data_IF_354567910685
#
_entry.id   IF_354567910685
#
_cell.length_a   1.000
_cell.length_b   1.000
_cell.length_c   1.000
_cell.angle_alpha   90.00
_cell.angle_beta   90.00
_cell.angle_gamma   90.00
#
_symmetry.space_group_name_H-M   'P 1'
#
loop_
_entity.id
_entity.type
_entity.pdbx_description
1 polymer ?
#
# COMPACT_ATOMS: atom_id res chain seq x y z
N UNK A 1 -61.34 2.07 -30.01
CA UNK A 1 -59.89 2.20 -30.27
C UNK A 1 -58.72 2.85 -29.78
N UNK A 2 -59.53 3.50 -28.12
CA UNK A 2 -58.38 3.89 -27.10
C UNK A 2 -57.36 3.06 -26.32
N UNK A 3 -58.14 1.78 -26.31
CA UNK A 3 -57.54 0.86 -25.05
C UNK A 3 -56.31 0.14 -25.68
N UNK A 4 -56.09 0.10 -26.96
CA UNK A 4 -54.78 -0.56 -27.62
C UNK A 4 -53.46 -0.11 -27.50
N UNK A 5 -53.94 1.52 -27.88
CA UNK A 5 -52.60 2.57 -27.75
C UNK A 5 -52.18 2.71 -26.58
N UNK A 6 -52.47 2.39 -24.88
CA UNK A 6 -52.16 2.29 -23.61
C UNK A 6 -50.84 1.59 -23.50
N UNK A 7 -51.66 0.32 -23.77
CA UNK A 7 -50.75 -1.01 -23.54
C UNK A 7 -49.18 -0.81 -24.43
N UNK A 8 -49.27 -0.56 -25.69
CA UNK A 8 -48.15 0.15 -26.23
C UNK A 8 -47.18 1.18 -25.64
N UNK A 9 -47.51 1.73 -25.24
CA UNK A 9 -46.43 3.07 -24.33
C UNK A 9 -46.18 2.11 -23.38
N UNK A 10 -46.89 1.51 -21.96
CA UNK A 10 -46.13 0.94 -20.79
C UNK A 10 -45.31 -0.05 -21.01
N UNK A 11 -45.15 -0.76 -22.08
CA UNK A 11 -44.53 -1.92 -22.09
C UNK A 11 -43.02 -1.72 -22.99
N UNK A 12 -43.12 0.07 -23.87
CA UNK A 12 -41.77 0.61 -24.43
C UNK A 12 -40.58 1.46 -23.09
N UNK A 13 -42.13 2.11 -22.16
CA UNK A 13 -40.87 2.43 -20.91
C UNK A 13 -40.68 1.27 -19.94
N UNK A 14 -41.49 0.41 -19.75
CA UNK A 14 -40.72 -0.64 -18.93
C UNK A 14 -39.58 -1.26 -19.68
N UNK A 15 -39.48 -1.63 -21.02
CA UNK A 15 -37.33 -2.18 -21.87
C UNK A 15 -37.24 -0.83 -21.32
N UNK A 16 -37.36 0.52 -21.65
CA UNK A 16 -36.29 1.25 -21.12
C UNK A 16 -35.67 1.68 -20.02
N UNK A 17 -36.56 1.18 -18.75
CA UNK A 17 -36.03 1.14 -17.50
C UNK A 17 -35.18 0.04 -17.31
N UNK A 18 -35.69 -1.21 -17.80
CA UNK A 18 -34.39 -2.11 -17.16
C UNK A 18 -33.76 -1.94 -17.94
N UNK A 19 -33.47 -1.52 -19.45
CA UNK A 19 -32.30 -0.93 -20.34
C UNK A 19 -30.96 -0.30 -19.50
N UNK A 20 -31.93 0.67 -19.38
CA UNK A 20 -31.08 1.76 -18.22
C UNK A 20 -30.67 1.16 -16.55
N UNK A 21 -31.57 0.56 -16.00
CA UNK A 21 -31.12 -0.07 -14.73
C UNK A 21 -29.59 -1.24 -15.25
N UNK A 22 -29.73 -2.21 -16.56
CA UNK A 22 -28.42 -3.14 -16.71
C UNK A 22 -27.68 -1.98 -16.86
N UNK A 23 -27.55 -1.04 -17.87
CA UNK A 23 -26.64 0.28 -18.36
C UNK A 23 -25.85 0.78 -16.92
N UNK A 24 -26.34 1.38 -15.37
CA UNK A 24 -25.68 1.34 -14.25
C UNK A 24 -25.31 0.21 -13.82
N UNK A 25 -25.92 -0.73 -13.76
CA UNK A 25 -25.33 -2.25 -12.85
C UNK A 25 -23.94 -2.49 -13.41
N UNK A 26 -23.57 -2.27 -14.66
CA UNK A 26 -22.25 -2.59 -15.59
C UNK A 26 -21.68 -0.91 -14.81
N UNK A 27 -21.86 -0.29 -15.40
CA UNK A 27 -21.15 0.83 -14.28
C UNK A 27 -20.31 0.57 -13.06
N UNK A 28 -21.02 -0.09 -12.19
CA UNK A 28 -20.65 -0.09 -10.52
C UNK A 28 -19.44 -1.32 -10.84
N UNK A 29 -19.24 -2.12 -11.80
CA UNK A 29 -18.33 -3.18 -11.75
C UNK A 29 -16.72 -2.91 -12.25
N UNK A 30 -16.86 -1.39 -10.97
CA UNK A 30 -15.50 -0.55 -11.84
C UNK A 30 -14.68 -1.28 -10.90
N UNK A 31 -12.99 -1.56 -11.46
CA UNK A 31 -12.37 -1.62 -10.88
C UNK A 31 -11.25 -2.03 -9.81
N UNK A 32 -11.33 -3.23 -9.20
CA UNK A 32 -10.16 -3.54 -8.00
C UNK A 32 -9.01 -3.20 -8.48
N UNK A 33 -8.45 -2.16 -8.12
CA UNK A 33 -7.60 -1.80 -8.11
C UNK A 33 -6.34 -2.87 -7.46
N UNK A 34 -5.41 -3.17 -8.94
CA UNK A 34 -4.55 -4.68 -8.64
C UNK A 34 -3.51 -4.41 -8.02
N UNK A 35 -3.39 -5.34 -6.64
CA UNK A 35 -2.56 -5.18 -6.07
C UNK A 35 -1.57 -5.34 -6.31
N UNK A 36 -0.27 -3.99 -6.53
CA UNK A 36 1.17 -4.15 -6.77
C UNK A 36 2.10 -4.95 -6.11
N UNK A 37 2.63 -5.69 -5.93
CA UNK A 37 3.77 -6.69 -4.98
C UNK A 37 4.80 -6.78 -6.09
N UNK A 38 5.88 -5.48 -5.21
CA UNK A 38 7.58 -5.66 -5.20
C UNK A 38 8.47 -6.47 -4.40
N UNK A 39 9.16 -7.75 -4.69
CA UNK A 39 10.22 -8.14 -4.44
C UNK A 39 11.49 -8.03 -4.38
N UNK A 40 12.45 -8.46 -3.42
CA UNK A 40 13.67 -8.68 -3.60
C UNK A 40 14.42 -9.70 -3.49
N UNK A 41 15.41 -10.45 -3.89
CA UNK A 41 16.00 -11.90 -3.36
C UNK A 41 16.93 -11.59 -2.28
N UNK A 42 16.79 -10.31 -2.29
CA UNK A 42 17.83 -10.39 -0.40
C UNK A 42 17.83 -11.13 0.69
N UNK A 43 16.62 -10.75 0.88
CA UNK A 43 16.27 -12.01 1.80
C UNK A 43 15.19 -13.19 1.73
N UNK A 44 15.49 -13.86 0.94
CA UNK A 44 14.97 -15.28 0.50
C UNK A 44 15.24 -16.48 1.00
N UNK A 45 14.33 -17.17 1.74
CA UNK A 45 14.11 -18.44 2.60
C UNK A 45 14.16 -17.72 4.27
N UNK A 46 13.96 -16.12 4.64
CA UNK A 46 14.10 -16.10 5.80
C UNK A 46 12.14 -15.78 5.98
N UNK A 47 11.70 -16.48 7.62
CA UNK A 47 10.80 -16.37 7.88
C UNK A 47 10.60 -14.54 8.44
N UNK A 48 9.26 -14.14 7.94
CA UNK A 48 8.47 -12.96 8.52
C UNK A 48 7.40 -13.04 9.55
N UNK A 49 7.83 -12.71 10.62
CA UNK A 49 6.81 -12.50 11.52
C UNK A 49 6.34 -10.99 11.50
N UNK A 50 4.38 -11.25 11.65
CA UNK A 50 3.81 -10.09 11.10
C UNK A 50 3.40 -9.81 12.61
N UNK A 51 3.72 -8.69 12.60
CA UNK A 51 3.56 -7.52 13.70
C UNK A 51 2.70 -6.67 13.60
N UNK A 52 1.75 -6.08 14.18
CA UNK A 52 0.67 -4.88 14.58
C UNK A 52 1.65 -3.78 14.49
N UNK A 53 1.58 -2.81 13.82
CA UNK A 53 2.39 -1.33 13.93
C UNK A 53 2.35 -1.00 15.63
N UNK A 54 1.27 -0.94 16.29
CA UNK A 54 1.06 -0.12 17.61
C UNK A 54 2.27 -0.96 18.25
N UNK A 55 2.06 -2.03 18.24
CA UNK A 55 2.59 -3.52 19.00
C UNK A 55 4.17 -2.83 18.83
N UNK A 56 4.56 -3.28 17.39
CA UNK A 56 6.13 -2.64 17.48
C UNK A 56 6.43 -1.04 17.78
N UNK A 57 5.43 -0.35 17.54
CA UNK A 57 6.18 0.96 18.20
C UNK A 57 6.57 0.46 19.59
N UNK A 58 5.34 0.28 20.95
CA UNK A 58 4.83 0.50 22.29
C UNK A 58 6.39 -0.83 22.68
N UNK A 59 7.13 -1.40 21.55
CA UNK A 59 8.01 -2.65 22.10
C UNK A 59 9.05 -3.11 21.35
N UNK A 60 9.56 -1.71 20.32
CA UNK A 60 10.42 -2.14 19.23
C UNK A 60 11.65 -2.81 19.77
N UNK A 61 12.21 -2.32 21.09
CA UNK A 61 13.34 -2.94 21.18
C UNK A 61 13.67 -4.76 21.66
N UNK A 62 12.15 -5.12 21.58
CA UNK A 62 11.65 -6.54 21.24
C UNK A 62 11.86 -7.21 20.00
N UNK A 63 11.69 -6.39 18.92
CA UNK A 63 11.95 -6.89 17.43
C UNK A 63 13.66 -6.23 16.99
N UNK A 64 14.09 -5.56 18.07
CA UNK A 64 15.63 -5.57 17.09
C UNK A 64 16.35 -6.80 16.50
N UNK A 65 16.82 -6.54 15.42
CA UNK A 65 17.23 -7.49 14.51
C UNK A 65 16.49 -8.40 14.03
N UNK A 66 15.18 -8.31 14.09
CA UNK A 66 14.25 -9.92 13.69
C UNK A 66 13.54 -9.21 12.05
N UNK A 67 13.30 -9.93 11.71
CA UNK A 67 12.92 -9.57 10.64
C UNK A 67 11.05 -10.01 11.04
N UNK A 68 10.56 -8.47 10.51
CA UNK A 68 9.21 -8.72 10.46
C UNK A 68 8.26 -8.28 9.26
N UNK A 69 7.28 -8.53 8.80
CA UNK A 69 6.53 -7.91 8.43
C UNK A 69 5.18 -7.02 9.15
N UNK A 70 4.82 -5.54 8.38
CA UNK A 70 4.23 -4.75 9.41
C UNK A 70 3.12 -3.80 7.63
N UNK A 71 2.55 -3.65 8.59
CA UNK A 71 1.22 -2.78 8.08
C UNK A 71 1.41 -0.98 8.43
N UNK A 72 1.11 -0.53 6.97
CA UNK A 72 1.43 0.97 7.54
C UNK A 72 0.93 1.99 6.58
N UNK A 73 1.27 3.44 6.28
CA UNK A 73 1.17 4.16 5.61
C UNK A 73 2.67 4.63 5.27
N UNK A 74 3.17 4.72 4.14
CA UNK A 74 4.22 5.33 3.80
C UNK A 74 4.32 6.53 3.44
N UNK A 75 5.08 7.58 3.95
CA UNK A 75 5.08 8.98 3.85
C UNK A 75 6.72 9.16 2.95
N UNK A 76 6.39 9.91 1.81
CA UNK A 76 7.86 10.22 1.29
C UNK A 76 8.25 11.75 1.22
N UNK A 77 8.86 12.46 1.73
CA UNK A 77 9.51 13.61 1.70
C UNK A 77 10.65 13.73 1.13
N UNK A 78 11.06 15.71 1.17
CA UNK A 78 12.60 15.77 1.51
C UNK A 78 13.06 15.39 2.81
N UNK A 79 13.83 14.76 2.53
CA UNK A 79 14.21 13.85 4.34
C UNK A 79 13.76 13.12 5.08
N UNK A 80 12.67 12.70 3.83
CA UNK A 80 11.65 11.79 5.34
C UNK A 80 11.32 10.23 4.20
N UNK A 81 11.46 9.43 4.74
CA UNK A 81 11.09 7.97 4.19
C UNK A 81 10.46 7.05 5.34
N UNK A 82 9.48 7.52 5.37
CA UNK A 82 8.90 7.01 7.34
C UNK A 82 7.66 5.83 7.03
N UNK A 83 7.32 4.98 7.77
CA UNK A 83 5.83 4.14 8.08
C UNK A 83 5.43 4.74 9.22
N UNK A 84 3.75 5.06 8.88
CA UNK A 84 3.32 5.38 10.17
C UNK A 84 1.81 5.08 10.00
N UNK A 85 1.33 5.27 11.16
CA UNK A 85 0.28 4.56 11.36
C UNK A 85 -0.90 6.14 11.52
N UNK A 86 -1.81 6.20 10.78
CA UNK A 86 -2.89 7.00 10.85
C UNK A 86 -3.75 7.56 12.34
N UNK A 87 -3.45 6.17 13.17
CA UNK A 87 -3.90 6.48 14.53
C UNK A 87 -3.06 7.20 15.33
N UNK A 88 -1.49 6.89 15.16
CA UNK A 88 -0.72 6.97 16.29
C UNK A 88 0.57 8.67 15.80
N UNK A 89 -0.01 8.68 14.49
CA UNK A 89 0.64 9.67 13.88
C UNK A 89 -0.06 11.39 13.89
N UNK A 90 -0.90 11.20 14.87
CA UNK A 90 -2.15 12.56 14.54
C UNK A 90 -0.89 14.01 14.90
N UNK A 91 0.26 13.47 15.65
CA UNK A 91 0.43 14.85 16.20
C UNK A 91 1.75 15.18 14.91
N UNK A 92 1.84 14.19 14.06
CA UNK A 92 3.31 14.25 13.44
C UNK A 92 4.30 14.06 13.81
N UNK A 93 4.51 13.60 14.71
CA UNK A 93 5.53 13.21 15.78
C UNK A 93 6.64 12.03 15.18
N UNK A 94 8.12 12.00 14.83
CA UNK A 94 8.69 11.16 14.26
C UNK A 94 8.93 9.72 15.50
N UNK A 95 8.88 10.10 16.78
CA UNK A 95 8.80 9.00 17.57
C UNK A 95 7.56 8.08 17.54
N UNK A 96 6.85 8.16 16.71
CA UNK A 96 5.95 7.00 16.65
C UNK A 96 5.86 6.79 14.79
N UNK A 97 6.84 6.64 14.28
CA UNK A 97 7.17 6.55 13.02
C UNK A 97 8.42 5.46 13.13
N UNK A 98 8.20 4.70 12.07
CA UNK A 98 9.49 4.03 11.69
C UNK A 98 10.37 4.43 10.22
N UNK A 99 11.48 4.84 10.05
CA UNK A 99 12.04 5.15 9.39
C UNK A 99 12.31 3.89 8.47
N UNK A 100 12.16 4.18 7.11
CA UNK A 100 12.33 2.62 5.68
C UNK A 100 13.64 3.09 5.17
N UNK A 101 14.20 2.16 5.47
CA UNK A 101 15.91 2.13 4.70
C UNK A 101 15.24 1.07 3.58
N UNK A 102 14.97 1.87 1.88
CA UNK A 102 15.18 1.15 0.97
C UNK A 102 16.67 1.40 0.06
N UNK A 103 17.35 0.13 0.32
CA UNK A 103 18.90 -0.11 -0.25
C UNK A 103 19.10 -0.83 -1.61
N UNK A 104 19.68 0.07 -2.11
CA UNK A 104 20.56 -0.66 -3.35
C UNK A 104 21.00 -2.51 -3.14
N UNK A 105 21.39 -2.44 -1.99
CA UNK A 105 21.59 -3.72 -2.35
C UNK A 105 20.35 -5.12 -2.02
N UNK A 106 19.13 -4.37 -1.83
CA UNK A 106 18.04 -5.22 -1.91
C UNK A 106 17.40 -4.53 -2.82
N UNK A 107 17.23 -4.67 -4.30
CA UNK A 107 16.39 -3.91 -5.25
C UNK A 107 15.08 -4.40 -5.21
N UNK A 108 14.02 -3.47 -5.75
CA UNK A 108 12.94 -4.42 -5.47
C UNK A 108 12.01 -4.28 -6.55
N UNK A 109 11.76 -5.37 -7.54
CA UNK A 109 11.26 -5.56 -8.69
C UNK A 109 9.40 -6.09 -8.64
N UNK A 110 8.62 -5.15 -9.25
CA UNK A 110 7.62 -5.98 -9.42
C UNK A 110 6.92 -7.49 -9.74
N UNK A 111 6.40 -8.17 -9.38
CA UNK A 111 6.52 -9.52 -9.36
C UNK A 111 6.20 -9.83 -10.88
N UNK A 112 6.95 -11.03 -11.20
CA UNK A 112 6.73 -10.85 -12.74
C UNK A 112 7.00 -10.64 -13.87
N UNK A 113 8.35 -9.15 -13.38
CA UNK A 113 8.54 -8.07 -14.40
C UNK A 113 10.29 -7.74 -13.44
N UNK A 114 10.92 -7.08 -14.54
CA UNK A 114 11.99 -6.28 -14.21
C UNK A 114 11.90 -5.14 -13.62
N UNK A 115 11.18 -4.44 -13.32
CA UNK A 115 10.41 -3.26 -13.56
C UNK A 115 10.92 -2.91 -12.00
N UNK A 116 11.54 -1.89 -11.50
CA UNK A 116 12.04 -1.57 -10.19
C UNK A 116 11.18 -0.47 -9.50
N UNK A 117 11.10 -0.73 -8.40
CA UNK A 117 10.12 0.30 -7.52
C UNK A 117 10.02 1.55 -7.82
N UNK A 118 11.67 1.89 -8.03
CA UNK A 118 11.33 3.59 -8.22
C UNK A 118 12.36 3.55 -9.25
N UNK A 119 11.91 2.99 -10.28
CA UNK A 119 12.58 2.89 -12.24
C UNK A 119 11.46 3.92 -12.45
N UNK A 120 12.19 4.55 -13.16
CA UNK A 120 11.25 5.56 -14.16
C UNK A 120 10.23 4.51 -15.21
N UNK A 121 9.00 4.10 -15.24
CA UNK A 121 8.45 2.85 -16.44
C UNK A 121 7.08 3.85 -17.43
N UNK A 122 6.98 4.09 -18.38
CA UNK A 122 5.58 4.35 -19.05
C UNK A 122 5.59 6.07 -18.76
N UNK A 123 6.99 6.77 -18.58
CA UNK A 123 6.53 7.88 -18.10
C UNK A 123 6.35 8.52 -16.77
N UNK A 124 6.55 7.67 -16.09
CA UNK A 124 5.86 7.52 -14.91
C UNK A 124 6.69 7.47 -13.65
N UNK A 125 6.99 7.38 -12.61
CA UNK A 125 7.51 7.13 -11.41
C UNK A 125 6.06 6.31 -10.66
N UNK A 126 6.54 4.76 -9.88
CA UNK A 126 5.70 4.54 -8.77
C UNK A 126 5.82 5.36 -8.06
N UNK A 127 4.46 5.77 -7.92
CA UNK A 127 3.74 6.65 -6.20
C UNK A 127 3.58 5.39 -5.20
N UNK A 128 4.37 5.63 -4.23
CA UNK A 128 3.67 5.05 -2.91
C UNK A 128 3.95 5.78 -1.82
N UNK A 129 4.04 7.31 -2.09
CA UNK A 129 3.83 8.09 -0.85
C UNK A 129 2.57 8.17 -0.73
N UNK A 130 1.60 8.44 0.52
CA UNK A 130 0.47 8.55 1.16
C UNK A 130 -0.23 6.93 0.39
N UNK A 131 0.54 6.02 0.30
CA UNK A 131 -0.28 4.96 0.28
C UNK A 131 -0.19 4.08 1.31
N UNK A 132 -1.26 3.07 1.28
CA UNK A 132 -1.41 2.00 2.70
C UNK A 132 0.04 0.85 2.23
N UNK A 133 0.51 0.41 2.90
CA UNK A 133 1.61 -0.28 2.45
C UNK A 133 1.83 -1.50 3.21
N UNK A 134 2.38 -3.33 2.74
CA UNK A 134 2.64 -3.78 3.34
C UNK A 134 4.09 -3.28 3.26
N UNK A 135 5.14 -3.71 4.31
CA UNK A 135 6.83 -4.43 4.27
C UNK A 135 6.76 -4.99 5.02
N UNK A 136 7.99 -5.80 4.24
CA UNK A 136 8.86 -6.90 5.32
C UNK A 136 10.30 -6.52 5.06
N UNK A 137 11.12 -6.44 6.33
CA UNK A 137 12.11 -5.59 6.86
C UNK A 137 12.91 -6.60 7.64
N UNK A 138 13.79 -6.34 8.14
CA UNK A 138 15.02 -6.39 9.26
C UNK A 138 14.18 -4.63 10.40
N UNK A 139 14.25 -4.90 11.24
CA UNK A 139 14.14 -3.88 12.79
C UNK A 139 15.38 -3.61 13.14
N UNK A 140 16.01 -2.43 12.84
CA UNK A 140 17.25 -1.69 13.23
C UNK A 140 16.73 -0.43 14.57
N UNK A 141 17.03 -0.67 15.89
CA UNK A 141 16.70 0.13 17.11
C UNK A 141 17.73 1.38 17.04
N UNK A 142 18.78 1.09 16.53
CA UNK A 142 19.86 1.67 16.50
C UNK A 142 20.35 2.60 15.71
N UNK A 143 20.10 2.45 14.73
CA UNK A 143 19.49 3.46 13.57
C UNK A 143 18.35 3.89 13.37
N UNK A 144 18.38 5.79 13.48
CA UNK A 144 16.94 5.78 13.63
C UNK A 144 16.68 6.83 12.59
N UNK A 145 16.98 6.76 11.64
CA UNK A 145 16.65 7.64 9.73
C UNK A 145 17.13 8.80 10.58
N UNK A 146 16.75 9.54 9.70
CA UNK A 146 17.28 11.17 9.46
C UNK A 146 17.08 11.95 10.78
N UNK A 147 18.63 12.29 11.04
CA UNK A 147 18.58 13.33 12.56
C UNK A 147 18.65 12.42 13.91
N UNK A 148 18.27 11.04 13.39
CA UNK A 148 17.78 10.11 14.92
C UNK A 148 16.68 10.14 15.43
N UNK A 149 15.81 11.14 14.74
CA UNK A 149 14.16 11.13 15.52
C UNK A 149 13.10 10.03 15.18
N UNK A 150 13.66 9.27 14.84
CA UNK A 150 12.43 8.42 14.28
C UNK A 150 12.26 7.10 15.47
N UNK A 151 11.71 6.31 15.97
CA UNK A 151 11.48 5.16 16.78
C UNK A 151 12.41 4.36 16.88
N UNK A 152 12.50 3.71 15.21
CA UNK A 152 13.56 2.93 14.57
C UNK A 152 13.81 2.81 13.22
N UNK A 153 14.40 2.11 12.55
CA UNK A 153 14.60 1.77 11.07
C UNK A 153 14.19 0.92 10.67
N UNK A 154 13.20 0.18 9.67
CA UNK A 154 13.38 -1.06 8.81
C UNK A 154 14.18 -1.35 7.65
N UNK A 155 14.87 -1.54 7.70
CA UNK A 155 16.30 -1.86 7.22
C UNK A 155 16.41 -3.10 6.01
N UNK A 156 17.03 -3.35 5.24
CA UNK A 156 16.95 -4.43 4.33
C UNK A 156 15.20 -4.71 3.54
N UNK A 157 14.81 -4.10 3.31
CA UNK A 157 13.53 -4.00 2.64
C UNK A 157 13.31 -5.13 1.65
N UNK A 158 12.91 -5.89 1.58
CA UNK A 158 12.68 -7.22 0.76
C UNK A 158 11.61 -7.42 0.35
N UNK A 159 10.29 -6.57 0.51
CA UNK A 159 8.88 -6.80 0.32
C UNK A 159 7.97 -5.60 -0.08
N UNK A 160 7.22 -4.72 -0.97
CA UNK A 160 6.31 -3.88 -0.21
C UNK A 160 4.73 -4.24 -0.98
N UNK A 161 3.80 -4.30 -0.86
CA UNK A 161 2.69 -4.59 -1.33
C UNK A 161 2.11 -2.88 -0.92
N UNK A 162 1.57 -2.77 -2.18
CA UNK A 162 0.69 -1.64 -2.32
C UNK A 162 -0.92 -2.01 -2.74
#
# INVERSE_FOLDING_TARGET
MAWTYVKGIATSFYKTAIFLFLIIVFIFQSCKSEKKTYKSDCNDNLAFKHVGFTQLIDSIKKYDQQYIEVDGTYEEGKDESALVNDSLFVDHSNSHALWVNFSQDCPLYLTGTRQGLFEYNDGKFTQISNKKVTIRGKVDVRHKGHLGSYKGTIDRVSFVKL
#
